data_IF_362931699297
#
_entry.id   IF_362931699297
#
_cell.length_a   1.000
_cell.length_b   1.000
_cell.length_c   1.000
_cell.angle_alpha   90.00
_cell.angle_beta   90.00
_cell.angle_gamma   90.00
#
_symmetry.space_group_name_H-M   'P 1'
#
loop_
_entity.id
_entity.type
_entity.pdbx_description
1 polymer ?
#
# COMPACT_ATOMS: atom_id res chain seq x y z
N UNK A 1 2.60 -6.82 40.54
CA UNK A 1 2.78 -6.92 38.81
C UNK A 1 2.17 -7.84 38.37
N UNK A 2 0.36 -7.26 38.00
CA UNK A 2 -0.39 -8.28 37.14
C UNK A 2 -0.20 -8.65 36.13
N UNK A 3 0.18 -9.78 35.73
CA UNK A 3 0.14 -10.08 34.31
C UNK A 3 -1.40 -10.22 33.26
N UNK A 4 -1.20 -9.42 32.83
CA UNK A 4 -2.74 -9.51 31.88
C UNK A 4 -2.59 -10.48 31.05
N UNK A 5 -3.12 -11.82 31.45
CA UNK A 5 -3.59 -12.84 30.58
C UNK A 5 -4.33 -12.46 29.35
N UNK A 6 -3.51 -12.15 28.29
CA UNK A 6 -4.35 -12.03 26.98
C UNK A 6 -5.37 -13.56 26.33
N UNK A 7 -6.57 -13.29 26.46
CA UNK A 7 -7.78 -14.22 26.47
C UNK A 7 -7.89 -14.17 24.61
N UNK A 8 -8.00 -14.73 23.95
CA UNK A 8 -8.05 -15.02 22.80
C UNK A 8 -9.29 -15.91 22.41
N UNK A 9 -10.15 -15.22 22.29
CA UNK A 9 -11.78 -15.84 21.96
C UNK A 9 -12.17 -16.47 20.77
N UNK A 10 -11.67 -18.02 20.73
CA UNK A 10 -12.41 -18.61 19.70
C UNK A 10 -13.42 -18.94 19.00
N UNK A 11 -14.02 -18.04 18.38
CA UNK A 11 -15.99 -18.21 17.92
C UNK A 11 -16.09 -19.81 17.56
N UNK A 12 -16.68 -20.33 17.38
CA UNK A 12 -17.43 -21.48 16.75
C UNK A 12 -16.47 -22.68 17.16
N UNK A 13 -15.74 -22.73 17.85
CA UNK A 13 -14.57 -24.49 18.67
C UNK A 13 -15.24 -24.30 19.88
N UNK A 14 -15.50 -25.63 20.32
CA UNK A 14 -15.95 -26.33 21.72
C UNK A 14 -15.12 -27.30 21.93
N UNK A 15 -14.64 -26.90 23.63
CA UNK A 15 -13.94 -27.92 24.52
C UNK A 15 -13.89 -29.53 23.52
N UNK A 16 -14.81 -30.26 22.93
CA UNK A 16 -15.10 -31.31 22.25
C UNK A 16 -14.24 -31.87 21.72
N UNK A 17 -14.23 -30.16 20.78
CA UNK A 17 -12.83 -30.53 19.54
C UNK A 17 -11.96 -30.53 19.50
N UNK A 18 -11.34 -30.76 21.27
CA UNK A 18 -9.59 -31.05 21.01
C UNK A 18 -9.76 -32.36 21.80
N UNK A 19 -9.02 -33.23 20.67
CA UNK A 19 -8.86 -34.75 21.06
C UNK A 19 -7.82 -34.42 22.46
N UNK A 20 -7.95 -34.91 23.38
CA UNK A 20 -6.81 -35.17 24.78
C UNK A 20 -5.22 -35.18 24.71
N UNK A 21 -5.30 -35.81 23.04
CA UNK A 21 -3.65 -36.18 22.87
C UNK A 21 -3.28 -35.08 22.05
N UNK A 22 -3.68 -33.75 22.08
CA UNK A 22 -2.70 -32.46 21.19
C UNK A 22 -1.59 -32.63 22.43
N UNK A 23 -0.71 -32.98 22.18
CA UNK A 23 0.70 -32.53 22.91
C UNK A 23 1.32 -31.91 22.08
N UNK A 24 1.30 -30.29 22.05
CA UNK A 24 2.02 -29.18 21.44
C UNK A 24 3.52 -29.65 21.13
N UNK A 25 3.65 -30.51 20.17
CA UNK A 25 5.04 -30.51 19.30
C UNK A 25 5.60 -29.50 18.93
N UNK A 26 5.79 -28.45 19.44
CA UNK A 26 6.29 -27.38 18.95
C UNK A 26 7.10 -25.97 19.79
N UNK A 27 8.04 -26.05 20.19
CA UNK A 27 7.90 -24.21 20.28
C UNK A 27 7.84 -23.52 19.33
N UNK A 28 6.52 -22.75 18.78
CA UNK A 28 6.48 -21.63 18.39
C UNK A 28 7.37 -20.55 18.68
N UNK A 29 8.29 -20.90 17.96
CA UNK A 29 9.44 -19.99 18.09
C UNK A 29 8.81 -18.14 17.47
N UNK A 30 8.65 -18.13 17.83
CA UNK A 30 8.03 -16.63 17.23
C UNK A 30 9.39 -15.84 16.97
N UNK A 31 9.65 -16.51 15.99
CA UNK A 31 10.75 -15.27 14.93
C UNK A 31 9.86 -14.18 14.89
N UNK A 32 10.20 -13.11 15.82
CA UNK A 32 9.66 -11.89 16.21
C UNK A 32 10.54 -11.24 14.78
N UNK A 33 9.42 -11.19 13.92
CA UNK A 33 9.31 -10.31 12.28
C UNK A 33 9.33 -9.10 13.09
N UNK A 34 10.23 -8.04 12.86
CA UNK A 34 10.68 -6.97 13.56
C UNK A 34 10.25 -6.08 11.94
N UNK A 35 9.26 -5.37 12.09
CA UNK A 35 8.64 -4.28 10.94
C UNK A 35 9.35 -3.68 11.13
N UNK A 36 9.35 -3.00 10.00
CA UNK A 36 10.33 -1.47 9.64
C UNK A 36 8.89 -0.94 9.59
N UNK A 37 9.50 0.10 10.46
CA UNK A 37 8.19 1.37 10.70
C UNK A 37 8.61 2.50 9.46
N UNK A 38 7.28 2.70 9.59
CA UNK A 38 7.46 4.14 8.01
C UNK A 38 7.46 5.09 9.27
N UNK A 39 7.91 6.38 8.48
CA UNK A 39 7.72 7.72 9.50
C UNK A 39 6.49 7.96 9.47
N UNK A 40 5.51 8.61 10.17
CA UNK A 40 3.88 9.35 10.33
C UNK A 40 3.98 10.64 9.86
N UNK A 41 5.25 11.19 9.58
CA UNK A 41 4.96 12.22 8.51
C UNK A 41 6.53 11.96 7.66
N UNK A 42 6.09 12.60 6.33
CA UNK A 42 6.90 12.83 4.98
C UNK A 42 7.79 13.80 5.03
N UNK A 43 9.04 14.06 5.90
CA UNK A 43 9.97 15.33 5.61
C UNK A 43 10.76 15.41 4.27
N UNK A 44 11.05 14.71 3.51
CA UNK A 44 11.83 14.93 2.24
C UNK A 44 12.36 13.24 2.16
N UNK A 45 12.71 13.30 0.87
CA UNK A 45 13.08 11.81 0.09
C UNK A 45 14.18 11.45 0.49
N UNK A 46 15.06 12.34 0.84
CA UNK A 46 16.52 11.87 1.42
C UNK A 46 15.95 11.02 2.96
N UNK A 47 15.05 11.35 3.68
CA UNK A 47 14.91 10.63 4.97
C UNK A 47 13.75 9.68 4.69
N UNK A 48 13.32 9.67 3.79
CA UNK A 48 12.02 8.62 3.61
C UNK A 48 12.84 7.35 3.61
N UNK A 49 12.25 6.06 3.97
CA UNK A 49 13.16 4.95 4.44
C UNK A 49 13.06 4.35 2.94
N UNK A 50 13.85 3.54 2.77
CA UNK A 50 14.03 2.84 0.98
C UNK A 50 13.32 1.60 0.63
N UNK A 51 13.11 0.95 1.53
CA UNK A 51 12.57 -0.35 1.94
C UNK A 51 11.76 -0.11 2.93
N UNK A 52 10.79 -1.13 2.87
CA UNK A 52 9.39 -1.56 4.35
C UNK A 52 9.30 -3.24 3.82
N UNK A 53 9.29 -3.91 5.02
CA UNK A 53 8.73 -5.26 4.92
C UNK A 53 7.19 -5.34 5.40
N UNK A 54 6.79 -4.23 5.28
CA UNK A 54 4.94 -3.85 5.37
C UNK A 54 4.40 -4.42 4.12
N UNK A 55 3.38 -5.04 4.28
CA UNK A 55 2.35 -5.15 3.13
C UNK A 55 1.99 -4.06 2.50
N UNK A 56 1.75 -3.69 1.35
CA UNK A 56 1.05 -2.90 0.65
C UNK A 56 -0.54 -2.95 1.08
N UNK A 57 -1.50 -1.90 1.33
CA UNK A 57 -2.68 -1.74 1.89
C UNK A 57 -3.32 -2.47 0.52
N UNK A 58 -3.16 -1.64 -0.79
CA UNK A 58 -4.09 -2.09 -2.45
C UNK A 58 -3.81 -3.39 -2.36
N UNK A 59 -2.47 -4.25 -2.30
CA UNK A 59 -2.79 -5.21 -3.03
C UNK A 59 -1.61 -6.68 -2.60
N UNK A 60 -1.48 -6.17 -1.10
CA UNK A 60 -0.95 -7.26 -0.08
C UNK A 60 0.91 -7.72 -0.37
N UNK A 61 0.87 -7.21 -1.54
CA UNK A 61 2.61 -7.23 -1.58
C UNK A 61 3.10 -6.70 -0.97
N UNK A 62 4.96 -6.82 -0.73
CA UNK A 62 5.82 -6.28 0.09
C UNK A 62 6.35 -5.27 -1.32
N UNK A 63 6.15 -3.82 -1.08
CA UNK A 63 7.33 -3.18 -1.67
C UNK A 63 8.30 -3.38 -2.17
N UNK A 64 9.02 -3.00 -3.38
CA UNK A 64 10.61 -3.98 -3.68
C UNK A 64 11.47 -2.86 -3.65
N UNK A 65 10.60 -1.20 -3.86
CA UNK A 65 11.64 -0.27 -3.66
C UNK A 65 11.00 0.61 -2.76
N UNK A 66 10.91 2.07 -2.04
CA UNK A 66 10.96 3.09 -1.32
C UNK A 66 9.46 2.62 -0.96
N UNK A 67 8.86 2.60 -0.01
CA UNK A 67 7.11 2.59 0.34
C UNK A 67 6.37 3.92 -0.17
N UNK A 68 5.53 3.82 -0.53
CA UNK A 68 4.64 5.17 -1.20
C UNK A 68 3.37 5.02 -0.67
N UNK A 69 2.74 6.62 -0.04
CA UNK A 69 2.24 7.10 0.67
C UNK A 69 0.71 7.42 0.24
N UNK A 70 0.08 7.92 0.80
CA UNK A 70 -1.15 8.73 1.10
C UNK A 70 -0.77 10.29 1.72
N UNK A 71 -0.86 11.35 0.97
CA UNK A 71 -0.39 12.30 1.81
C UNK A 71 -1.55 13.10 2.97
N UNK A 72 -1.63 13.10 3.68
CA UNK A 72 -2.61 13.81 4.34
C UNK A 72 -1.76 15.26 5.26
N UNK A 73 -2.95 16.08 5.41
CA UNK A 73 -2.54 17.56 6.06
C UNK A 73 -1.18 17.91 4.86
N UNK A 74 -1.15 17.98 4.09
CA UNK A 74 -0.02 18.71 3.24
C UNK A 74 0.21 20.34 3.67
N UNK A 75 1.16 20.34 4.38
CA UNK A 75 2.18 21.65 4.33
C UNK A 75 3.11 22.18 3.44
N UNK A 76 2.01 22.89 2.35
CA UNK A 76 3.49 23.36 0.84
C UNK A 76 4.00 24.54 1.14
N UNK A 77 5.69 24.28 1.23
CA UNK A 77 5.79 25.47 1.57
C UNK A 77 6.93 25.74 0.15
N UNK A 78 7.65 27.35 0.11
CA UNK A 78 8.47 27.17 -1.13
C UNK A 78 9.71 26.37 -0.68
N UNK A 79 10.22 25.39 -1.30
CA UNK A 79 10.95 24.14 -1.20
C UNK A 79 10.95 23.15 0.12
N UNK A 80 10.02 23.20 0.95
CA UNK A 80 9.50 22.31 1.94
C UNK A 80 8.62 21.65 2.16
N UNK A 81 8.04 20.85 1.05
CA UNK A 81 6.46 19.97 1.03
C UNK A 81 6.49 18.97 2.24
N UNK A 82 6.00 18.71 2.70
CA UNK A 82 5.69 18.01 4.00
C UNK A 82 4.00 17.77 4.06
N UNK A 83 3.90 16.28 4.89
CA UNK A 83 2.67 15.81 4.59
C UNK A 83 2.69 14.75 6.21
N UNK A 84 1.47 14.67 6.44
CA UNK A 84 1.48 13.41 7.81
C UNK A 84 0.93 12.17 5.96
N UNK A 85 1.60 10.95 7.09
CA UNK A 85 1.71 9.92 5.56
C UNK A 85 0.50 8.78 6.39
N UNK A 86 -0.72 8.30 5.60
CA UNK A 86 -1.54 7.33 5.40
C UNK A 86 -1.08 6.35 4.30
N UNK A 87 -0.98 5.47 5.25
CA UNK A 87 -0.62 3.92 4.41
C UNK A 87 0.60 3.15 3.86
N UNK A 88 0.55 2.36 3.77
CA UNK A 88 1.62 1.71 2.98
C UNK A 88 1.56 0.99 1.60
N UNK A 89 2.18 1.42 0.34
CA UNK A 89 1.84 1.01 -0.97
C UNK A 89 2.93 0.78 -1.78
N UNK A 90 3.07 -0.61 -2.79
CA UNK A 90 4.15 -1.14 -3.63
C UNK A 90 4.25 0.21 -4.89
N UNK A 91 3.10 0.34 -5.11
CA UNK A 91 3.16 1.81 -6.82
C UNK A 91 2.34 2.66 -6.05
N UNK A 92 2.37 3.78 -6.76
CA UNK A 92 1.45 5.09 -6.31
C UNK A 92 0.04 4.81 -7.13
N UNK A 93 0.06 3.86 -7.90
CA UNK A 93 -1.18 3.74 -8.43
C UNK A 93 -1.90 2.53 -7.39
N UNK A 94 -1.44 1.55 -6.03
CA UNK A 94 -1.83 1.35 -5.66
C UNK A 94 -2.66 1.80 -4.55
N UNK A 95 -1.60 2.92 -4.46
CA UNK A 95 -2.31 4.56 -3.48
C UNK A 95 -3.43 5.43 -3.77
N UNK A 96 -3.65 5.26 -4.84
CA UNK A 96 -4.57 6.22 -6.28
C UNK A 96 -5.96 5.37 -5.85
N UNK A 97 -6.15 4.06 -6.12
CA UNK A 97 -6.91 2.55 -6.05
C UNK A 97 -7.15 3.00 -4.51
N UNK A 98 -6.83 3.09 -3.18
CA UNK A 98 -7.27 3.35 -1.92
C UNK A 98 -7.83 4.40 -1.80
N UNK A 99 -7.38 5.44 -2.24
CA UNK A 99 -7.92 6.76 -2.27
C UNK A 99 -9.70 6.88 -3.39
N UNK A 100 -9.52 6.22 -4.63
CA UNK A 100 -11.08 6.56 -4.78
C UNK A 100 -11.60 5.58 -4.60
N UNK A 101 -10.91 4.20 -3.89
CA UNK A 101 -12.33 3.65 -2.63
C UNK A 101 -12.80 4.40 -1.61
N UNK A 102 -12.11 4.68 -0.72
CA UNK A 102 -12.31 4.93 0.58
C UNK A 102 -12.13 6.22 0.88
N UNK A 103 -11.95 7.52 0.16
CA UNK A 103 -12.50 8.65 0.22
C UNK A 103 -13.59 9.12 -0.12
N UNK A 104 -14.01 10.67 0.78
CA UNK A 104 -15.61 10.83 0.40
C UNK A 104 -15.28 11.87 -1.17
N UNK A 105 -16.26 12.12 -1.98
CA UNK A 105 -15.90 12.99 -2.93
C UNK A 105 -15.29 14.46 -2.62
N UNK A 106 -15.29 14.99 -1.13
CA UNK A 106 -14.79 16.50 -1.11
C UNK A 106 -13.05 16.31 -1.21
N UNK A 107 -12.96 14.92 -0.66
CA UNK A 107 -11.14 14.60 -0.15
C UNK A 107 -10.53 14.30 -1.45
N UNK A 108 -11.67 13.74 -2.38
CA UNK A 108 -10.88 12.97 -3.16
C UNK A 108 -9.97 13.88 -4.43
N UNK A 109 -10.44 14.99 -5.08
CA UNK A 109 -9.88 15.56 -6.18
C UNK A 109 -8.40 16.14 -5.47
N UNK A 110 -8.73 16.72 -4.01
CA UNK A 110 -7.44 17.10 -3.51
C UNK A 110 -6.16 16.20 -3.28
N UNK A 111 -6.94 15.48 -2.46
CA UNK A 111 -5.67 14.16 -2.12
C UNK A 111 -5.05 13.65 -3.39
N UNK A 112 -5.61 13.15 -4.48
CA UNK A 112 -5.03 12.89 -6.07
C UNK A 112 -4.13 13.79 -6.33
N UNK A 113 -4.61 15.11 -6.28
CA UNK A 113 -3.52 16.05 -6.35
C UNK A 113 -2.34 15.80 -5.95
N UNK A 114 -2.38 15.82 -4.34
CA UNK A 114 -1.24 15.41 -3.68
C UNK A 114 -0.09 14.40 -3.98
N UNK A 115 -1.20 13.13 -3.96
CA UNK A 115 0.05 12.32 -4.02
C UNK A 115 0.42 12.51 -5.60
N UNK A 116 0.23 12.97 -7.01
CA UNK A 116 0.45 13.87 -7.59
C UNK A 116 1.71 14.50 -7.37
N UNK A 117 1.78 15.47 -6.82
CA UNK A 117 2.73 16.08 -6.21
C UNK A 117 3.88 15.28 -5.30
N UNK A 118 3.49 14.88 -4.78
CA UNK A 118 4.40 13.90 -4.03
C UNK A 118 5.31 12.68 -4.73
N UNK A 119 4.58 12.38 -5.60
CA UNK A 119 4.96 11.07 -6.26
C UNK A 119 6.29 11.96 -7.60
N UNK A 120 6.07 13.19 -7.56
CA UNK A 120 6.91 13.79 -8.67
C UNK A 120 8.35 14.25 -7.92
N UNK A 121 8.11 14.04 -6.67
CA UNK A 121 9.31 14.39 -5.74
C UNK A 121 10.34 12.86 -5.70
N UNK A 122 9.85 11.96 -6.41
CA UNK A 122 10.65 10.62 -6.58
C UNK A 122 11.27 10.51 -7.57
N UNK A 123 10.44 10.91 -8.55
CA UNK A 123 10.63 10.57 -9.82
C UNK A 123 11.06 11.80 -10.83
N UNK A 124 11.40 12.95 -10.21
CA UNK A 124 11.66 13.94 -10.97
C UNK A 124 11.25 14.29 -12.24
N UNK A 125 9.91 13.46 -12.15
CA UNK A 125 9.05 13.89 -13.07
C UNK A 125 7.29 14.46 -12.65
N UNK A 126 7.03 15.82 -13.14
CA UNK A 126 5.64 16.06 -13.16
C UNK A 126 4.65 14.84 -13.54
N UNK A 127 3.66 14.76 -13.05
CA UNK A 127 3.07 13.85 -13.13
C UNK A 127 1.67 14.38 -13.37
N UNK A 128 0.63 14.58 -14.32
CA UNK A 128 -0.56 15.68 -14.16
C UNK A 128 -2.15 14.42 -13.42
N UNK A 129 -1.89 13.41 -13.85
CA UNK A 129 -1.88 12.35 -13.25
C UNK A 129 -1.47 10.83 -12.97
N UNK A 130 -1.91 10.27 -12.17
CA UNK A 130 -1.70 8.41 -11.58
C UNK A 130 -3.22 7.77 -11.87
N UNK A 131 -3.09 7.19 -12.43
CA UNK A 131 -3.85 6.12 -12.75
C UNK A 131 -4.04 4.72 -11.63
N UNK A 132 -5.40 4.53 -11.11
CA UNK A 132 -5.79 3.74 -10.10
C UNK A 132 -5.23 2.28 -10.60
N UNK A 133 -4.61 1.36 -9.73
CA UNK A 133 -4.32 -0.10 -10.11
C UNK A 133 -5.44 -0.66 -10.28
N UNK A 134 -5.28 -2.17 -11.23
CA UNK A 134 -6.73 -3.05 -11.20
C UNK A 134 -6.70 -3.43 -9.87
N UNK A 135 -7.76 -3.73 -9.34
CA UNK A 135 -8.48 -4.50 -7.65
C UNK A 135 -8.21 -5.25 -7.73
N UNK A 136 -7.16 -5.45 -5.74
CA UNK A 136 -6.44 -7.03 -6.07
C UNK A 136 -7.57 -8.50 -5.92
N UNK A 137 -8.81 -8.02 -5.58
CA UNK A 137 -9.77 -9.08 -6.39
C UNK A 137 -9.42 -9.80 -7.32
N UNK A 138 -8.87 -9.86 -8.24
CA UNK A 138 -8.42 -10.15 -9.72
C UNK A 138 -7.50 -11.11 -9.61
N UNK A 139 -6.81 -10.54 -8.51
CA UNK A 139 -5.54 -12.04 -8.16
C UNK A 139 -5.86 -12.96 -7.61
N UNK A 140 -4.87 -14.17 -8.04
CA UNK A 140 -5.85 -15.78 -8.04
C UNK A 140 -5.63 -15.99 -6.39
N UNK A 141 -5.08 -15.45 -5.57
CA UNK A 141 -5.17 -15.30 -4.25
C UNK A 141 -6.95 -15.64 -3.73
N UNK A 142 -7.28 -14.51 -4.40
CA UNK A 142 -8.67 -14.40 -4.16
C UNK A 142 -9.95 -14.15 -5.12
N UNK A 143 -9.48 -14.97 -6.26
CA UNK A 143 -10.46 -15.54 -7.19
C UNK A 143 -10.55 -16.45 -7.62
N UNK A 144 -9.11 -17.57 -7.56
CA UNK A 144 -8.58 -18.65 -7.36
C UNK A 144 -8.58 -19.01 -9.19
N UNK A 145 -8.76 -20.07 -9.79
CA UNK A 145 -7.73 -19.85 -11.01
C UNK A 145 -8.56 -18.95 -11.76
N UNK A 146 -9.48 -18.53 -12.44
CA UNK A 146 -9.68 -17.55 -12.79
C UNK A 146 -9.17 -16.03 -12.61
N UNK A 147 -8.41 -16.04 -11.45
CA UNK A 147 -7.62 -14.98 -11.55
C UNK A 147 -6.11 -14.86 -12.29
N UNK A 148 -5.58 -13.44 -12.15
CA UNK A 148 -4.49 -13.23 -12.77
C UNK A 148 -3.21 -13.11 -11.98
N UNK A 149 -1.97 -13.36 -12.05
CA UNK A 149 -0.79 -13.74 -10.85
C UNK A 149 -0.34 -12.52 -11.00
N UNK A 150 0.34 -12.36 -9.77
CA UNK A 150 0.94 -11.02 -9.17
C UNK A 150 1.35 -10.64 -10.13
N UNK A 151 2.37 -11.20 -11.10
CA UNK A 151 3.55 -11.08 -12.17
C UNK A 151 2.39 -10.22 -13.45
N UNK A 152 1.36 -11.04 -13.83
CA UNK A 152 0.55 -10.14 -14.63
C UNK A 152 -0.12 -9.14 -13.93
N UNK A 153 -0.36 -9.16 -12.46
CA UNK A 153 -0.95 -7.30 -11.98
C UNK A 153 0.21 -6.42 -11.99
N UNK A 154 1.62 -7.02 -12.01
CA UNK A 154 2.20 -5.69 -12.18
C UNK A 154 2.57 -5.37 -13.34
N UNK A 155 2.23 -5.93 -14.24
CA UNK A 155 2.66 -5.72 -15.89
C UNK A 155 1.15 -5.07 -16.41
N UNK A 156 0.27 -5.21 -15.83
CA UNK A 156 -0.85 -4.26 -15.67
C UNK A 156 -0.96 -2.84 -15.39
N UNK A 157 -0.15 -2.74 -14.49
CA UNK A 157 0.29 -1.45 -13.63
C UNK A 157 0.96 -1.00 -14.85
N UNK A 158 2.07 -1.56 -14.98
CA UNK A 158 2.95 -1.16 -15.90
C UNK A 158 2.54 -0.35 -17.40
N UNK A 159 1.25 -1.23 -18.46
CA UNK A 159 0.57 -0.68 -18.98
C UNK A 159 0.04 0.32 -18.98
N UNK A 160 -0.61 0.69 -17.85
CA UNK A 160 -1.66 1.38 -17.43
C UNK A 160 -0.64 2.97 -17.33
N UNK A 161 0.65 3.01 -16.65
CA UNK A 161 1.35 3.81 -16.58
C UNK A 161 2.24 4.66 -18.42
N UNK A 162 2.64 3.29 -19.27
CA UNK A 162 2.90 3.63 -20.41
C UNK A 162 1.86 4.66 -21.22
N UNK A 163 0.22 3.75 -21.53
CA UNK A 163 -0.49 4.15 -22.56
C UNK A 163 -0.95 5.85 -22.07
N UNK A 164 -0.51 6.26 -20.65
CA UNK A 164 -0.99 7.21 -20.00
C UNK A 164 -0.43 8.01 -20.87
N UNK A 165 1.63 7.89 -20.69
CA UNK A 165 2.05 8.70 -20.95
C UNK A 165 2.19 8.98 -22.70
N UNK A 166 2.10 7.81 -23.55
CA UNK A 166 1.86 7.83 -25.01
C UNK A 166 0.79 8.88 -25.29
N UNK A 167 -0.55 8.85 -24.26
CA UNK A 167 -1.79 9.66 -24.67
C UNK A 167 -1.12 10.90 -24.29
N UNK A 168 -0.78 11.47 -23.38
CA UNK A 168 -0.38 12.48 -22.61
C UNK A 168 0.16 13.74 -23.98
N UNK A 169 1.59 12.60 -24.26
CA UNK A 169 2.58 13.22 -25.87
C UNK A 169 1.59 13.39 -26.83
N UNK A 170 0.75 12.69 -27.47
CA UNK A 170 -0.04 13.07 -28.63
C UNK A 170 -0.65 14.10 -28.48
N UNK A 171 -1.21 14.21 -27.21
CA UNK A 171 -2.21 15.99 -26.65
C UNK A 171 -1.27 17.27 -26.84
N UNK A 172 0.02 16.73 -26.74
CA UNK A 172 1.16 18.28 -26.40
C UNK A 172 1.71 18.50 -27.76
N UNK A 173 1.36 17.44 -28.70
CA UNK A 173 1.92 17.90 -30.16
C UNK A 173 0.80 18.43 -31.08
N UNK A 174 -0.41 18.51 -30.53
CA UNK A 174 -1.30 18.43 -31.45
C UNK A 174 -2.12 20.44 -31.19
#
# INVERSE_FOLDING_TARGET
>A
MNKKSNIIILKGIYPKDFNQNLTIIGKITHDQISYTDIPKRFISKETWPEYTNLKCWGCDEIPQSYPKFIPVNPVIKDNMDTCDVLGNFCEWNCAVRYVTKEFSKEQLWDTLQYVCLFESKFSNSKKEKILPSPPKTILKEYCGSSGITRKQFKERIQTINSNYELTTYKLEHF
#
